data_IF_697584013167
#
_entry.id   IF_697584013167
#
_cell.length_a   1.000
_cell.length_b   1.000
_cell.length_c   1.000
_cell.angle_alpha   90.00
_cell.angle_beta   90.00
_cell.angle_gamma   90.00
#
_symmetry.space_group_name_H-M   'P 1'
#
loop_
_entity.id
_entity.type
_entity.pdbx_description
1 polymer ?
#
# COMPACT_ATOMS: atom_id res chain seq x y z
N UNK A 1 0.71 -11.33 -7.95
CA UNK A 1 0.24 -12.77 -7.41
C UNK A 1 -0.15 -10.99 -6.08
N UNK A 2 -1.77 -11.68 -5.72
CA UNK A 2 -2.13 -10.36 -4.57
C UNK A 2 -2.27 -11.17 -3.31
N UNK A 3 -1.57 -10.38 -1.92
CA UNK A 3 -1.50 -11.45 -1.00
C UNK A 3 -2.04 -10.21 0.59
N UNK A 4 -2.22 -10.89 1.46
CA UNK A 4 -2.70 -9.62 2.37
C UNK A 4 -1.62 -9.95 3.51
N UNK A 5 -1.39 -8.90 3.62
CA UNK A 5 -0.41 -8.72 4.81
C UNK A 5 -0.11 -10.03 5.96
N UNK A 6 -1.20 -9.87 6.77
CA UNK A 6 -1.53 -11.06 7.55
C UNK A 6 -1.40 -12.75 7.12
N UNK A 7 -1.72 -12.73 5.57
CA UNK A 7 -1.01 -14.02 5.33
C UNK A 7 0.23 -14.57 5.06
N UNK A 8 1.15 -13.37 4.59
CA UNK A 8 2.44 -13.53 4.60
C UNK A 8 3.21 -12.76 6.27
N UNK A 9 2.81 -12.71 7.59
CA UNK A 9 3.24 -12.04 8.35
C UNK A 9 3.57 -13.66 9.10
N UNK A 10 5.07 -13.71 9.02
CA UNK A 10 5.03 -15.40 9.88
C UNK A 10 5.90 -16.15 9.41
N UNK A 11 5.76 -16.25 7.35
CA UNK A 11 6.26 -16.42 6.41
C UNK A 11 8.06 -17.19 6.54
N UNK A 12 8.71 -17.75 6.68
CA UNK A 12 9.82 -18.05 6.54
C UNK A 12 10.49 -17.07 5.35
N UNK A 13 11.66 -16.62 5.65
CA UNK A 13 12.20 -16.06 4.54
C UNK A 13 13.78 -16.64 4.37
N UNK A 14 14.10 -17.51 3.13
CA UNK A 14 15.14 -18.68 2.66
C UNK A 14 15.80 -18.32 2.04
N UNK A 15 16.90 -18.20 2.28
CA UNK A 15 18.82 -18.01 1.54
C UNK A 15 18.46 -18.97 0.10
N UNK A 16 18.55 -18.24 -0.95
CA UNK A 16 18.55 -19.15 -2.12
C UNK A 16 19.88 -19.92 -2.34
N UNK A 17 21.25 -19.32 -1.77
CA UNK A 17 22.09 -20.01 -1.81
C UNK A 17 22.90 -21.33 -0.78
N UNK A 18 22.26 -21.40 0.12
CA UNK A 18 21.88 -22.42 1.50
C UNK A 18 21.00 -22.85 1.27
N UNK A 19 19.55 -22.80 1.39
CA UNK A 19 18.21 -22.84 1.17
C UNK A 19 18.15 -22.92 3.12
N UNK A 20 19.02 -22.57 3.88
CA UNK A 20 18.03 -22.25 5.30
C UNK A 20 17.51 -21.20 5.63
N UNK A 21 16.90 -21.18 6.61
CA UNK A 21 15.77 -20.30 7.10
C UNK A 21 16.46 -19.10 7.69
N UNK A 22 16.55 -17.74 7.55
CA UNK A 22 17.46 -17.01 8.13
C UNK A 22 16.75 -16.18 8.71
N UNK A 23 15.16 -15.73 9.05
CA UNK A 23 14.08 -15.07 9.69
C UNK A 23 12.83 -15.47 9.30
N UNK A 24 11.98 -14.78 9.97
CA UNK A 24 10.43 -14.98 9.82
C UNK A 24 10.10 -13.15 9.12
N UNK A 25 9.10 -13.56 8.46
CA UNK A 25 8.60 -12.28 8.00
C UNK A 25 7.73 -11.03 9.15
N UNK A 26 7.89 -10.61 9.04
CA UNK A 26 6.73 -9.93 10.30
C UNK A 26 5.73 -8.49 9.48
N UNK A 27 5.34 -7.22 9.77
CA UNK A 27 5.21 -6.15 9.12
C UNK A 27 5.61 -5.36 8.34
N UNK A 28 4.94 -5.17 7.11
CA UNK A 28 5.49 -4.38 5.98
C UNK A 28 5.53 -2.52 6.79
N UNK A 29 6.89 -2.27 5.52
CA UNK A 29 7.37 -0.55 5.88
C UNK A 29 6.40 -0.04 4.74
N UNK A 30 5.30 0.51 5.30
CA UNK A 30 4.27 1.65 4.05
C UNK A 30 4.60 2.98 4.12
N UNK A 31 5.05 3.30 3.05
CA UNK A 31 4.89 4.95 2.81
C UNK A 31 3.61 5.34 2.77
N UNK A 32 2.85 6.53 3.76
CA UNK A 32 1.84 6.86 3.92
C UNK A 32 1.28 7.58 2.84
N UNK A 33 2.14 8.27 1.80
CA UNK A 33 1.62 8.89 0.89
C UNK A 33 1.02 8.19 -0.31
N UNK A 34 2.22 7.12 -1.27
CA UNK A 34 2.28 6.31 -1.80
C UNK A 34 1.09 4.70 -2.14
N UNK A 35 1.54 4.46 -0.56
CA UNK A 35 1.03 3.22 -0.22
C UNK A 35 2.42 2.16 -0.91
N UNK A 36 3.12 2.93 -1.17
CA UNK A 36 4.58 1.52 -1.84
C UNK A 36 4.40 0.82 -0.05
N UNK A 37 5.21 -0.24 -0.52
CA UNK A 37 5.68 -0.94 0.36
C UNK A 37 7.50 -0.65 0.28
N UNK A 38 8.44 -0.55 1.12
CA UNK A 38 9.66 -0.44 1.20
C UNK A 38 10.34 -1.71 1.48
N UNK A 39 9.56 -2.31 2.11
CA UNK A 39 10.51 -3.68 2.93
C UNK A 39 9.13 -4.37 4.01
N UNK A 40 9.72 -5.51 4.67
CA UNK A 40 9.19 -5.91 5.74
C UNK A 40 10.32 -5.77 6.99
N UNK A 41 9.86 -5.87 8.31
CA UNK A 41 10.22 -6.27 9.60
C UNK A 41 10.56 -7.48 9.49
N UNK A 42 11.70 -8.26 10.21
CA UNK A 42 12.04 -9.65 10.53
C UNK A 42 12.55 -9.54 11.73
N UNK A 43 12.43 -10.91 12.07
CA UNK A 43 12.55 -11.22 13.08
C UNK A 43 13.95 -12.77 12.79
N UNK A 44 14.81 -12.77 13.42
CA UNK A 44 16.08 -13.69 12.82
C UNK A 44 15.78 -14.67 13.56
N UNK A 45 15.67 -15.83 12.85
CA UNK A 45 15.59 -17.22 13.89
C UNK A 45 16.50 -17.35 14.22
N UNK A 46 17.56 -17.29 14.81
CA UNK A 46 18.28 -17.66 15.74
C UNK A 46 18.05 -16.63 16.90
N UNK A 47 17.83 -17.47 18.07
CA UNK A 47 17.28 -16.18 19.54
C UNK A 47 18.78 -16.68 20.45
N UNK A 48 19.72 -15.38 19.94
CA UNK A 48 20.70 -15.02 20.67
C UNK A 48 19.81 -13.34 21.26
N UNK A 49 20.53 -13.31 22.66
CA UNK A 49 19.75 -12.54 23.43
C UNK A 49 20.34 -11.06 23.14
N UNK A 50 20.60 -10.91 21.64
CA UNK A 50 20.54 -9.23 21.40
C UNK A 50 20.24 -9.71 19.52
N UNK A 51 19.12 -10.54 19.91
CA UNK A 51 18.37 -10.13 18.52
C UNK A 51 17.40 -9.14 17.87
N UNK A 52 18.20 -8.33 17.38
CA UNK A 52 17.91 -7.03 17.05
C UNK A 52 17.08 -6.97 15.65
N UNK A 53 15.78 -5.93 15.55
CA UNK A 53 15.05 -6.13 14.47
C UNK A 53 15.84 -5.90 13.47
N UNK A 54 15.67 -6.85 12.49
CA UNK A 54 16.24 -6.79 11.18
C UNK A 54 15.29 -6.06 9.87
N UNK A 55 15.20 -5.70 8.65
CA UNK A 55 14.52 -5.59 7.96
C UNK A 55 14.82 -5.94 6.37
N UNK A 56 13.90 -6.30 5.76
CA UNK A 56 14.15 -6.56 4.26
C UNK A 56 13.91 -5.75 3.08
N UNK A 57 14.47 -5.06 2.53
CA UNK A 57 14.33 -4.37 1.19
C UNK A 57 13.30 -4.87 0.57
N UNK A 58 12.31 -4.50 -0.25
CA UNK A 58 11.22 -4.96 -1.16
C UNK A 58 12.05 -5.24 -2.24
N UNK A 59 12.93 -4.56 -2.41
CA UNK A 59 14.08 -4.47 -3.92
C UNK A 59 15.22 -6.08 -3.91
N UNK A 60 15.65 -6.84 -2.65
CA UNK A 60 15.82 -7.90 -2.89
C UNK A 60 15.52 -9.30 -2.18
N UNK A 61 13.88 -8.88 -2.59
CA UNK A 61 13.07 -10.08 -2.80
C UNK A 61 12.97 -10.99 -4.00
N UNK A 62 13.27 -12.05 -4.22
CA UNK A 62 13.50 -12.79 -5.50
C UNK A 62 12.16 -13.19 -5.78
N UNK A 63 11.54 -13.83 -5.09
CA UNK A 63 10.24 -15.01 -5.02
C UNK A 63 9.65 -14.97 -3.99
N UNK A 64 8.12 -15.60 -4.13
CA UNK A 64 7.34 -15.49 -2.97
C UNK A 64 6.55 -17.08 -3.36
N UNK A 65 6.67 -17.92 -1.87
CA UNK A 65 6.37 -19.00 -2.67
C UNK A 65 5.46 -19.88 -0.78
N UNK A 66 6.14 -20.60 -0.47
CA UNK A 66 6.09 -21.34 0.90
C UNK A 66 6.83 -20.66 1.64
N UNK A 67 7.73 -20.09 1.54
CA UNK A 67 8.43 -18.80 1.74
C UNK A 67 8.81 -17.83 1.08
N UNK A 68 9.38 -16.56 1.74
CA UNK A 68 9.80 -15.32 1.07
C UNK A 68 11.85 -15.74 0.92
N UNK A 69 12.17 -15.95 -0.73
CA UNK A 69 13.38 -15.86 -1.18
C UNK A 69 13.95 -15.09 -1.33
N UNK A 70 15.18 -14.46 -0.84
CA UNK A 70 16.27 -13.58 -1.37
C UNK A 70 17.69 -14.66 -1.26
N UNK A 71 18.52 -13.39 -2.13
CA UNK A 71 19.86 -14.35 -2.67
C UNK A 71 20.36 -15.08 -1.62
N UNK A 72 20.68 -14.30 -0.50
CA UNK A 72 21.29 -14.36 0.55
C UNK A 72 21.00 -13.45 2.01
N UNK A 73 21.59 -13.86 3.10
CA UNK A 73 21.22 -13.40 3.95
C UNK A 73 22.04 -11.96 4.43
N UNK A 74 22.69 -11.83 3.29
CA UNK A 74 23.58 -10.47 3.68
C UNK A 74 22.68 -9.04 3.02
N UNK A 75 21.15 -9.58 2.80
CA UNK A 75 20.62 -8.51 2.56
C UNK A 75 19.36 -7.89 3.34
N UNK A 76 19.91 -8.82 4.47
CA UNK A 76 18.94 -8.75 5.84
C UNK A 76 19.52 -7.12 6.53
N UNK A 77 19.46 -5.80 6.87
CA UNK A 77 20.55 -5.30 7.52
C UNK A 77 19.43 -4.61 9.19
N UNK A 78 19.90 -3.87 9.43
CA UNK A 78 19.21 -3.78 10.94
C UNK A 78 18.86 -2.18 10.28
N UNK A 79 17.45 -1.49 10.66
CA UNK A 79 16.65 -0.42 10.51
C UNK A 79 17.77 0.85 10.46
N UNK A 80 18.83 0.68 11.29
CA UNK A 80 19.70 1.70 11.97
C UNK A 80 20.83 2.18 10.48
N UNK A 81 21.02 0.93 9.95
CA UNK A 81 21.96 0.85 8.80
C UNK A 81 21.20 1.60 7.31
N UNK A 82 19.72 2.08 7.46
CA UNK A 82 18.97 1.81 6.35
C UNK A 82 18.64 3.27 6.33
N UNK A 83 19.70 4.08 5.94
CA UNK A 83 19.90 5.72 5.60
C UNK A 83 18.80 6.09 5.08
N UNK A 84 18.41 5.67 4.17
CA UNK A 84 17.35 6.17 2.74
C UNK A 84 15.53 5.82 3.53
N UNK A 85 15.67 4.92 4.92
CA UNK A 85 14.34 4.76 5.16
C UNK A 85 14.40 5.01 6.54
N UNK A 86 15.13 5.61 7.13
CA UNK A 86 15.16 6.59 8.41
C UNK A 86 14.35 7.28 8.60
N UNK A 87 13.82 8.44 7.51
CA UNK A 87 13.04 9.35 7.65
C UNK A 87 11.44 8.99 7.44
N UNK A 88 11.20 7.41 6.77
CA UNK A 88 10.19 6.33 7.06
C UNK A 88 9.71 6.11 8.26
N UNK A 89 11.16 5.31 8.86
CA UNK A 89 10.81 4.68 10.02
C UNK A 89 10.63 5.20 11.22
N UNK A 90 10.99 6.74 10.83
CA UNK A 90 10.78 7.80 12.04
C UNK A 90 9.24 8.36 11.54
N UNK A 91 8.68 8.49 10.79
CA UNK A 91 7.18 9.02 10.22
C UNK A 91 6.30 7.98 11.44
N UNK A 92 5.92 9.11 12.05
CA UNK A 92 4.69 8.35 12.90
C UNK A 92 3.13 8.17 12.20
N UNK A 93 3.17 8.76 10.76
CA UNK A 93 2.09 8.08 9.94
C UNK A 93 2.15 6.63 9.71
N UNK A 94 1.05 6.12 10.81
CA UNK A 94 1.07 4.66 10.09
C UNK A 94 -0.42 4.24 9.52
N UNK A 95 -0.31 2.87 8.19
CA UNK A 95 -1.53 2.69 7.74
C UNK A 95 -1.95 1.83 8.91
N UNK A 96 -1.38 0.63 8.72
CA UNK A 96 -1.70 -0.68 9.45
C UNK A 96 -2.20 -0.18 10.93
N UNK A 97 -3.12 -0.27 11.65
CA UNK A 97 -3.48 -0.33 12.87
C UNK A 97 -4.18 1.31 13.02
N UNK A 98 -4.43 1.79 11.67
CA UNK A 98 -4.33 3.14 12.14
C UNK A 98 -6.04 3.35 11.78
N UNK A 99 -6.72 4.14 12.50
CA UNK A 99 -8.57 4.74 12.64
C UNK A 99 -8.68 4.81 11.02
N UNK A 100 -9.85 4.61 10.65
CA UNK A 100 -10.03 4.80 9.06
C UNK A 100 -11.26 6.09 9.33
N UNK A 101 -11.44 7.15 8.51
CA UNK A 101 -12.55 8.03 9.27
C UNK A 101 -12.69 8.93 7.58
N UNK A 102 -14.12 8.94 7.50
CA UNK A 102 -14.47 9.32 6.12
C UNK A 102 -14.53 11.00 5.97
N UNK A 103 -13.38 11.32 5.10
CA UNK A 103 -13.33 12.83 4.87
C UNK A 103 -14.76 13.66 4.81
N UNK A 104 -15.09 15.04 5.92
CA UNK A 104 -16.34 15.57 5.57
C UNK A 104 -17.18 15.16 6.47
N UNK A 105 -17.11 13.70 6.95
CA UNK A 105 -18.30 13.54 8.25
C UNK A 105 -17.71 12.79 9.44
N UNK A 106 -18.52 12.67 10.42
CA UNK A 106 -18.52 12.60 11.54
C UNK A 106 -17.77 10.98 11.89
N UNK A 107 -18.46 9.97 10.91
CA UNK A 107 -18.52 8.40 11.27
C UNK A 107 -16.82 8.07 10.49
N UNK A 108 -16.45 6.98 11.69
CA UNK A 108 -15.68 5.97 11.11
C UNK A 108 -15.78 5.01 10.94
N UNK A 109 -14.81 4.06 9.71
CA UNK A 109 -15.16 2.93 9.24
C UNK A 109 -14.71 1.68 10.20
N UNK A 110 -13.38 2.20 10.73
CA UNK A 110 -12.84 1.23 12.14
C UNK A 110 -11.31 1.20 12.14
N UNK A 111 -10.64 0.60 12.17
CA UNK A 111 -9.11 0.50 12.34
C UNK A 111 -8.97 -0.35 11.36
N UNK A 112 -7.57 0.24 9.96
CA UNK A 112 -6.94 -0.56 9.12
C UNK A 112 -6.32 -1.61 9.86
N UNK A 113 -7.06 -3.18 9.93
CA UNK A 113 -6.46 -4.77 10.46
C UNK A 113 -5.43 -5.04 9.38
N UNK A 114 -5.80 -4.73 8.18
CA UNK A 114 -4.86 -5.65 7.72
C UNK A 114 -5.06 -4.68 5.96
N UNK A 115 -3.52 -4.86 5.17
CA UNK A 115 -3.74 -4.88 3.39
C UNK A 115 -3.45 -5.61 2.84
N UNK A 116 -4.18 -5.59 1.08
CA UNK A 116 -3.57 -6.63 0.60
C UNK A 116 -3.06 -5.40 -0.28
N UNK A 117 -1.45 -6.18 -1.16
CA UNK A 117 -0.78 -5.35 -2.03
C UNK A 117 -0.55 -6.48 -2.57
N UNK A 118 0.14 -6.16 -3.68
CA UNK A 118 0.86 -6.95 -4.90
C UNK A 118 2.22 -6.36 -4.99
N UNK A 119 2.56 -8.41 -5.10
CA UNK A 119 3.91 -9.02 -4.57
C UNK A 119 4.97 -8.86 -5.84
N UNK A 120 4.53 -8.24 -6.99
CA UNK A 120 5.32 -7.35 -7.86
C UNK A 120 5.81 -5.88 -7.93
N UNK A 121 4.98 -5.05 -7.77
CA UNK A 121 4.97 -3.63 -7.38
C UNK A 121 5.24 -3.46 -6.33
N UNK A 122 4.97 -4.44 -5.44
CA UNK A 122 4.76 -3.63 -3.63
C UNK A 122 3.64 -2.57 -3.79
N UNK A 123 3.00 -2.21 -4.03
CA UNK A 123 2.29 -1.37 -4.16
C UNK A 123 0.25 -1.74 -3.09
N UNK A 124 0.11 -1.06 -1.91
CA UNK A 124 -1.26 -1.56 -1.01
C UNK A 124 -2.23 -1.51 -2.35
N UNK A 125 -3.12 -2.33 -2.63
CA UNK A 125 -4.40 -2.09 -3.37
C UNK A 125 -5.56 -2.42 -2.83
N UNK A 126 -5.76 -2.82 -1.65
CA UNK A 126 -6.91 -2.97 -0.56
C UNK A 126 -6.67 -2.70 0.76
N UNK A 127 -7.46 -2.36 1.79
CA UNK A 127 -7.59 -1.58 3.31
C UNK A 127 -8.60 -2.51 3.16
N UNK A 128 -8.30 -3.30 5.04
CA UNK A 128 -9.65 -3.96 5.43
C UNK A 128 -9.70 -3.48 6.72
N UNK A 129 -10.91 -2.66 6.94
CA UNK A 129 -11.18 -2.10 8.11
C UNK A 129 -11.78 -3.48 8.69
N UNK A 130 -11.41 -3.32 10.46
CA UNK A 130 -11.95 -3.52 11.28
C UNK A 130 -13.00 -3.09 12.59
N UNK A 131 -13.92 -3.20 13.36
CA UNK A 131 -14.69 -2.58 13.91
C UNK A 131 -15.26 -3.43 14.99
N UNK A 132 -14.25 -3.10 16.38
CA UNK A 132 -14.45 -4.88 16.96
C UNK A 132 -14.00 -5.85 16.70
N UNK A 133 -14.79 -6.83 16.62
CA UNK A 133 -14.42 -8.12 16.01
C UNK A 133 -15.15 -8.25 14.47
N UNK A 134 -15.72 -7.57 13.68
CA UNK A 134 -16.54 -7.45 13.22
C UNK A 134 -15.43 -6.78 11.97
N UNK A 135 -15.30 -7.35 10.72
CA UNK A 135 -14.84 -7.07 9.31
C UNK A 135 -15.72 -6.39 8.98
N UNK A 136 -15.11 -5.20 8.47
CA UNK A 136 -16.17 -4.43 7.26
C UNK A 136 -15.95 -4.50 6.12
N UNK A 137 -16.66 -4.00 5.17
CA UNK A 137 -16.58 -3.76 3.70
C UNK A 137 -15.04 -3.88 3.32
N UNK A 138 -13.89 -4.32 2.32
CA UNK A 138 -13.15 -3.86 1.74
C UNK A 138 -13.09 -2.17 1.32
N UNK A 139 -12.15 -1.71 0.96
CA UNK A 139 -11.74 -0.13 0.24
C UNK A 139 -10.36 -0.52 -0.39
N UNK A 140 -10.57 0.05 -1.56
CA UNK A 140 -9.85 0.11 -2.36
C UNK A 140 -8.58 1.21 -2.13
N UNK A 141 -7.61 1.18 -2.13
CA UNK A 141 -6.36 2.10 -1.80
C UNK A 141 -6.52 3.59 -2.48
N UNK A 142 -7.10 3.27 -3.57
CA UNK A 142 -7.64 4.75 -4.65
C UNK A 142 -8.74 5.79 -3.55
N UNK A 143 -9.04 5.16 -2.57
CA UNK A 143 -10.00 5.77 -1.83
C UNK A 143 -9.36 6.47 -0.83
N UNK A 144 -8.39 6.71 -0.31
CA UNK A 144 -7.45 7.41 0.61
C UNK A 144 -7.26 8.32 -0.09
N UNK A 145 -7.71 9.83 0.63
CA UNK A 145 -7.36 11.18 0.45
C UNK A 145 -5.97 11.51 0.92
N UNK A 146 -6.04 11.30 2.32
CA UNK A 146 -4.70 11.67 2.96
C UNK A 146 -4.13 10.54 4.47
N UNK A 147 -3.32 10.59 4.49
CA UNK A 147 -2.75 9.79 5.79
C UNK A 147 -2.23 10.57 6.65
N UNK A 148 -2.82 10.68 7.72
CA UNK A 148 -1.85 11.58 9.04
C UNK A 148 -1.62 11.00 10.34
N UNK A 149 -0.67 11.14 11.08
CA UNK A 149 -0.72 10.34 12.45
C UNK A 149 -1.98 10.04 13.03
N UNK A 150 -2.92 10.70 12.81
CA UNK A 150 -4.58 10.41 13.91
C UNK A 150 -5.40 9.57 13.09
N UNK A 151 -5.37 9.17 11.69
CA UNK A 151 -6.00 8.73 10.72
C UNK A 151 -5.60 8.72 9.49
N UNK A 152 -6.07 7.66 8.74
CA UNK A 152 -6.36 7.41 7.29
C UNK A 152 -7.82 8.22 6.92
N UNK A 153 -7.96 9.33 6.25
CA UNK A 153 -8.59 9.57 5.46
C UNK A 153 -8.89 9.40 4.25
N UNK A 154 -10.59 9.17 4.37
CA UNK A 154 -10.63 8.15 3.23
C UNK A 154 -12.30 8.91 2.03
N UNK A 155 -12.03 8.93 1.01
CA UNK A 155 -13.73 9.45 0.28
C UNK A 155 -14.90 8.70 0.68
N UNK A 156 -16.12 8.97 0.94
CA UNK A 156 -17.21 8.41 1.29
C UNK A 156 -17.54 7.87 0.16
N UNK A 157 -17.45 6.41 0.62
CA UNK A 157 -18.19 5.49 -0.05
C UNK A 157 -19.99 5.27 -0.38
N UNK A 158 -20.30 6.29 0.54
CA UNK A 158 -21.83 5.92 0.47
C UNK A 158 -22.45 7.63 -0.26
N UNK A 159 -21.53 8.71 -0.76
CA UNK A 159 -21.88 9.78 -1.10
C UNK A 159 -22.36 9.14 -2.94
N UNK A 160 -24.05 9.59 -3.45
CA UNK A 160 -23.98 9.42 -4.81
C UNK A 160 -23.03 9.57 -5.34
N UNK A 161 -22.37 8.67 -6.56
CA UNK A 161 -21.60 9.49 -7.23
C UNK A 161 -22.11 10.61 -8.27
N UNK A 162 -21.36 11.66 -8.06
CA UNK A 162 -21.72 12.85 -8.98
C UNK A 162 -20.83 12.83 -10.00
N UNK A 163 -21.38 12.27 -10.99
CA UNK A 163 -21.29 12.53 -12.66
C UNK A 163 -20.46 13.72 -12.75
N UNK A 164 -19.14 14.15 -12.94
CA UNK A 164 -18.59 14.91 -13.67
C UNK A 164 -19.35 15.19 -15.00
N UNK A 165 -20.11 15.99 -14.99
CA UNK A 165 -21.42 16.67 -16.35
C UNK A 165 -19.87 17.27 -16.68
N UNK A 166 -18.86 16.46 -17.43
CA UNK A 166 -18.42 17.59 -18.64
C UNK A 166 -18.84 18.26 -19.61
N UNK A 167 -19.74 19.67 -18.92
CA UNK A 167 -19.57 20.72 -20.27
C UNK A 167 -18.76 20.76 -20.87
N UNK A 168 -18.72 19.80 -21.97
CA UNK A 168 -18.06 20.54 -23.40
C UNK A 168 -19.14 21.27 -23.84
N UNK A 169 -19.79 22.21 -23.79
CA UNK A 169 -20.69 23.25 -24.51
C UNK A 169 -19.40 23.63 -25.31
N UNK A 170 -19.91 23.68 -26.95
CA UNK A 170 -19.44 24.70 -27.63
C UNK A 170 -17.87 24.36 -28.40
N UNK A 171 -18.24 24.30 -29.51
CA UNK A 171 -17.56 24.56 -30.43
C UNK A 171 -18.49 24.62 -31.96
N UNK A 172 -19.53 25.41 -32.09
CA UNK A 172 -20.39 25.99 -33.49
C UNK A 172 -19.78 25.81 -34.39
N UNK A 173 -19.25 24.97 -35.15
CA UNK A 173 -18.93 25.10 -36.53
C UNK A 173 -19.80 25.77 -37.50
N UNK A 174 -20.28 26.94 -37.60
CA UNK A 174 -20.57 27.83 -38.68
C UNK A 174 -20.16 27.74 -39.91
N UNK A 175 -21.03 26.71 -40.60
CA UNK A 175 -20.57 26.57 -41.92
C UNK A 175 -21.21 27.68 -42.93
N UNK A 176 -19.93 28.67 -43.18
CA UNK A 176 -20.24 29.53 -43.78
C UNK A 176 -20.56 29.04 -45.37
N UNK A 177 -22.53 29.40 -45.76
CA UNK A 177 -23.07 29.17 -46.96
C UNK A 177 -22.41 29.59 -47.74
N UNK A 178 -21.93 28.91 -48.91
CA UNK A 178 -21.63 29.09 -49.78
C UNK A 178 -22.36 29.42 -51.33
N UNK A 179 -22.36 30.87 -51.74
CA UNK A 179 -23.13 31.81 -52.57
C UNK A 179 -22.94 30.71 -53.45
N UNK A 180 -24.56 30.66 -54.52
CA UNK A 180 -24.12 29.89 -55.64
C UNK A 180 -23.46 30.93 -56.99
N UNK A 181 -22.29 30.69 -57.65
CA UNK A 181 -22.19 31.48 -58.58
C UNK A 181 -23.35 31.08 -59.84
N UNK A 182 -23.78 32.52 -60.15
CA UNK A 182 -24.03 33.08 -61.72
C UNK A 182 -23.38 32.69 -62.98
N UNK A 183 -24.09 32.33 -64.18
CA UNK A 183 -23.54 32.73 -65.03
C UNK A 183 -23.25 31.22 -66.25
N UNK A 184 -23.39 30.73 -67.12
CA UNK A 184 -24.39 31.61 -68.26
C UNK A 184 -25.52 30.44 -68.80
#
# INVERSE_FOLDING_TARGET
MHVRSSSVTGLPIIDDETLETVGHLMHPLIQPDTGRIEGFFVIPSIALSDARELFLPAVDIIGWGSGVHIKTRDRLAPPEELIRLQPLIRDNRKILGQRIRIKGSKKSLGICADVQFDTRHFCIEWLFPRKYFVQRQPMPATDIVEVTGSAIWVKDPFAPLQEEKEAKSETGIVIPEVMPAAQN
#
